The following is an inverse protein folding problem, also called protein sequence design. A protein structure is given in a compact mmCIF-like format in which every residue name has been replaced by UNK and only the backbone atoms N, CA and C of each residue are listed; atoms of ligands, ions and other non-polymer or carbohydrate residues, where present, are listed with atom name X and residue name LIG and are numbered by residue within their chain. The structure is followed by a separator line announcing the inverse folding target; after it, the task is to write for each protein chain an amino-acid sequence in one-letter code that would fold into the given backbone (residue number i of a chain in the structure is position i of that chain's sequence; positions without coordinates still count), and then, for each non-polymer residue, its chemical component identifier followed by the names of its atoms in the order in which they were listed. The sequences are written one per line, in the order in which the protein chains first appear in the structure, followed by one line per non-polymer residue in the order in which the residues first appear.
data_IF_756107973973
#
_entry.id   IF_756107973973
#
_cell.length_a   1.000
_cell.length_b   1.000
_cell.length_c   1.000
_cell.angle_alpha   90.00
_cell.angle_beta   90.00
_cell.angle_gamma   90.00
#
_symmetry.space_group_name_H-M   'P 1'
#
loop_
_entity.id
_entity.type
_entity.pdbx_description
1 polymer ?
#
# COMPACT_ATOMS: atom_id res chain seq x y z
N UNK A 1 -23.52 -29.70 -69.67
CA UNK A 1 -22.22 -29.10 -68.78
C UNK A 1 -23.01 -27.34 -68.34
N UNK A 2 -23.74 -27.42 -66.93
CA UNK A 2 -23.93 -26.78 -66.36
C UNK A 2 -23.19 -25.93 -65.35
N UNK A 3 -22.29 -24.71 -64.77
CA UNK A 3 -22.10 -24.53 -63.86
C UNK A 3 -22.85 -23.79 -62.78
N UNK A 4 -22.90 -24.30 -61.66
CA UNK A 4 -23.41 -23.37 -60.69
C UNK A 4 -22.59 -22.49 -59.82
N UNK A 5 -22.70 -21.83 -59.89
CA UNK A 5 -22.10 -20.39 -59.11
C UNK A 5 -22.25 -20.62 -57.80
N UNK A 6 -21.87 -21.25 -56.87
CA UNK A 6 -22.07 -21.02 -55.42
C UNK A 6 -21.31 -19.57 -54.77
N UNK A 7 -21.98 -18.59 -54.44
CA UNK A 7 -21.67 -17.15 -53.75
C UNK A 7 -21.61 -17.72 -52.63
N UNK A 8 -20.39 -17.63 -52.19
CA UNK A 8 -19.93 -17.31 -50.48
C UNK A 8 -20.15 -15.92 -49.81
N UNK A 9 -21.32 -15.92 -49.28
CA UNK A 9 -21.69 -14.57 -48.86
C UNK A 9 -20.49 -14.48 -47.41
N UNK A 10 -19.17 -13.60 -47.17
CA UNK A 10 -18.23 -13.55 -46.70
C UNK A 10 -18.53 -12.26 -45.36
N UNK A 11 -19.30 -12.35 -44.23
CA UNK A 11 -19.67 -12.08 -43.47
C UNK A 11 -18.81 -11.61 -42.67
N UNK A 12 -18.16 -9.96 -42.97
CA UNK A 12 -17.28 -9.71 -41.94
C UNK A 12 -17.63 -8.94 -40.42
N UNK A 13 -17.49 -9.76 -39.94
CA UNK A 13 -17.81 -9.31 -38.27
C UNK A 13 -16.80 -8.40 -38.24
N UNK A 14 -17.18 -6.98 -38.17
CA UNK A 14 -16.39 -5.63 -37.44
C UNK A 14 -16.66 -5.75 -36.22
N UNK A 15 -16.13 -6.69 -34.96
CA UNK A 15 -15.51 -6.81 -33.78
C UNK A 15 -15.48 -5.28 -33.70
N UNK A 16 -16.13 -4.24 -33.09
CA UNK A 16 -15.54 -2.70 -32.28
C UNK A 16 -14.61 -3.40 -31.31
N UNK A 17 -13.55 -3.42 -31.53
CA UNK A 17 -12.55 -3.28 -30.75
C UNK A 17 -12.23 -2.25 -29.75
N UNK A 18 -13.34 -2.26 -28.71
CA UNK A 18 -13.28 -1.56 -27.45
C UNK A 18 -12.02 -1.45 -27.16
N UNK A 19 -10.92 -0.05 -27.49
CA UNK A 19 -9.72 -0.31 -27.09
C UNK A 19 -9.88 0.50 -25.64
N UNK A 20 -10.03 0.09 -24.49
CA UNK A 20 -10.17 0.20 -23.25
C UNK A 20 -8.92 0.91 -22.62
N UNK A 21 -8.70 2.66 -23.40
CA UNK A 21 -7.63 3.15 -23.27
C UNK A 21 -7.45 4.10 -21.16
N UNK A 22 -6.57 3.82 -21.06
CA UNK A 22 -6.22 4.88 -19.78
C UNK A 22 -6.45 6.24 -20.27
N UNK A 23 -7.61 7.04 -19.38
CA UNK A 23 -8.21 8.41 -19.75
C UNK A 23 -6.45 8.94 -19.32
N UNK A 24 -6.67 10.38 -19.78
CA UNK A 24 -5.62 11.78 -19.53
C UNK A 24 -5.97 13.13 -19.67
N UNK A 25 -5.38 13.84 -18.78
CA UNK A 25 -5.84 15.07 -18.72
C UNK A 25 -4.32 15.66 -18.41
N UNK A 26 -4.38 16.87 -19.24
CA UNK A 26 -2.95 17.62 -19.15
C UNK A 26 -3.30 19.10 -18.08
N UNK A 27 -2.00 19.30 -17.58
CA UNK A 27 -2.62 20.96 -17.33
C UNK A 27 -1.14 21.27 -17.66
N UNK A 28 -1.11 22.70 -18.08
CA UNK A 28 0.09 23.27 -18.55
C UNK A 28 0.45 24.63 -17.74
N UNK A 29 1.76 24.76 -18.02
CA UNK A 29 2.55 25.53 -16.93
C UNK A 29 3.18 26.78 -17.82
N UNK A 30 4.11 27.92 -17.25
CA UNK A 30 4.46 28.98 -18.16
C UNK A 30 5.79 28.93 -18.23
N UNK A 31 6.89 28.97 -18.79
CA UNK A 31 8.23 28.93 -19.00
C UNK A 31 8.77 29.35 -17.57
N UNK A 32 9.87 28.19 -16.89
CA UNK A 32 10.08 28.16 -16.05
C UNK A 32 9.62 28.35 -14.76
N UNK A 33 8.32 28.41 -14.70
CA UNK A 33 6.71 28.18 -13.61
C UNK A 33 6.82 26.62 -12.85
N UNK A 34 6.68 26.55 -11.88
CA UNK A 34 6.26 25.14 -11.15
C UNK A 34 4.82 25.95 -10.16
N UNK A 35 3.83 26.67 -10.82
CA UNK A 35 3.32 26.51 -10.11
C UNK A 35 1.81 27.40 -11.85
N UNK A 36 0.77 26.72 -11.45
CA UNK A 36 -0.19 27.45 -12.44
C UNK A 36 -0.73 28.74 -12.82
N UNK A 37 -1.06 28.89 -13.51
CA UNK A 37 -1.91 30.43 -13.97
C UNK A 37 -3.18 30.38 -13.31
N UNK A 38 -3.86 31.36 -12.81
CA UNK A 38 -5.33 31.69 -12.42
C UNK A 38 -6.24 30.56 -13.43
N UNK A 39 -5.74 30.49 -14.52
CA UNK A 39 -6.59 29.96 -15.63
C UNK A 39 -6.55 28.62 -15.50
N UNK A 40 -5.07 28.06 -15.44
CA UNK A 40 -4.83 26.87 -15.33
C UNK A 40 -5.44 25.85 -14.05
N UNK A 41 -5.30 26.67 -13.42
CA UNK A 41 -5.95 26.37 -11.38
C UNK A 41 -7.38 26.06 -11.64
N UNK A 42 -7.85 27.26 -11.99
CA UNK A 42 -9.62 27.02 -12.74
C UNK A 42 -9.75 25.61 -13.23
N UNK A 43 -9.29 25.68 -14.70
CA UNK A 43 -9.31 24.20 -15.52
C UNK A 43 -9.18 22.87 -14.51
N UNK A 44 -8.15 23.15 -13.83
CA UNK A 44 -7.90 22.20 -13.02
C UNK A 44 -8.99 21.51 -11.80
N UNK A 45 -9.57 22.41 -11.24
CA UNK A 45 -10.95 22.91 -9.89
C UNK A 45 -11.80 22.13 -11.16
N UNK A 46 -12.05 22.73 -12.00
CA UNK A 46 -13.61 21.91 -12.87
C UNK A 46 -13.27 20.76 -13.31
N UNK A 47 -11.88 20.00 -13.80
CA UNK A 47 -11.52 19.10 -13.84
C UNK A 47 -12.30 18.12 -12.79
N UNK A 48 -11.91 18.38 -11.17
CA UNK A 48 -11.80 17.98 -10.22
C UNK A 48 -12.80 17.29 -9.72
N UNK A 49 -13.70 19.09 -9.71
CA UNK A 49 -15.02 18.54 -9.51
C UNK A 49 -15.76 17.43 -10.80
N UNK A 50 -15.66 17.85 -11.66
CA UNK A 50 -16.33 16.55 -12.72
C UNK A 50 -16.09 15.55 -12.51
N UNK A 51 -14.74 15.51 -12.41
CA UNK A 51 -14.15 13.54 -11.46
C UNK A 51 -13.78 13.55 -10.65
N UNK A 52 -14.56 13.43 -9.62
CA UNK A 52 -14.10 13.49 -8.38
C UNK A 52 -14.32 11.69 -8.33
N UNK A 53 -14.91 10.98 -8.92
CA UNK A 53 -14.86 9.47 -8.79
C UNK A 53 -14.04 9.04 -9.39
N UNK A 54 -13.18 9.07 -10.35
CA UNK A 54 -12.36 8.77 -11.03
C UNK A 54 -11.09 8.36 -9.87
N UNK A 55 -10.14 7.43 -10.77
CA UNK A 55 -8.78 7.19 -9.75
C UNK A 55 -7.45 7.45 -10.56
N UNK A 56 -7.14 8.24 -10.08
CA UNK A 56 -5.73 8.52 -10.53
C UNK A 56 -4.65 7.37 -10.19
N UNK A 57 -3.82 7.17 -11.28
CA UNK A 57 -2.71 5.95 -11.46
C UNK A 57 -1.40 6.16 -11.66
N UNK A 58 -1.49 7.53 -12.46
CA UNK A 58 -0.08 8.42 -12.43
C UNK A 58 0.14 9.99 -13.29
N UNK A 59 1.07 10.58 -12.59
CA UNK A 59 1.07 11.75 -13.10
C UNK A 59 2.56 11.93 -13.53
N UNK A 60 2.62 12.31 -14.87
CA UNK A 60 3.90 12.26 -15.47
C UNK A 60 4.43 13.95 -15.67
N UNK A 61 5.45 14.63 -15.30
CA UNK A 61 5.72 15.88 -15.25
C UNK A 61 6.66 15.71 -17.04
N UNK A 62 6.19 17.53 -17.46
CA UNK A 62 7.02 17.63 -18.97
C UNK A 62 7.59 18.92 -18.53
N UNK A 63 8.95 19.28 -19.40
CA UNK A 63 9.66 20.87 -19.76
C UNK A 63 9.33 20.32 -21.43
N UNK A 64 9.39 21.56 -21.92
CA UNK A 64 10.54 21.81 -23.29
C UNK A 64 11.91 21.92 -23.39
N UNK A 65 12.71 22.32 -23.87
CA UNK A 65 14.07 22.14 -24.37
C UNK A 65 14.84 23.34 -24.04
N UNK A 66 14.06 24.16 -23.07
CA UNK A 66 15.14 25.32 -22.66
C UNK A 66 15.68 24.95 -21.13
N UNK A 67 16.66 25.33 -21.28
CA UNK A 67 17.66 25.23 -19.88
C UNK A 67 18.68 23.61 -20.19
N UNK A 68 19.01 23.36 -19.08
CA UNK A 68 19.76 21.94 -19.04
C UNK A 68 18.85 20.65 -18.83
N UNK A 69 19.36 19.84 -18.94
CA UNK A 69 18.46 18.80 -18.58
C UNK A 69 18.21 18.78 -16.76
N UNK A 70 19.06 18.40 -16.10
CA UNK A 70 19.32 18.66 -14.96
C UNK A 70 17.89 19.75 -14.15
N UNK A 71 18.21 20.85 -14.78
CA UNK A 71 17.20 21.79 -14.31
C UNK A 71 15.76 21.58 -15.10
N UNK A 72 15.65 20.82 -16.08
CA UNK A 72 14.52 20.30 -16.47
C UNK A 72 14.15 19.37 -16.14
N UNK A 73 14.95 18.44 -15.54
CA UNK A 73 14.13 16.91 -14.66
C UNK A 73 13.89 17.75 -13.21
N UNK A 74 15.00 18.44 -12.53
CA UNK A 74 13.91 19.42 -11.42
C UNK A 74 12.36 19.89 -11.70
N UNK A 75 12.62 20.67 -12.58
CA UNK A 75 11.49 21.42 -12.87
C UNK A 75 10.17 20.56 -13.06
N UNK A 76 10.55 19.48 -14.20
CA UNK A 76 9.35 18.34 -14.18
C UNK A 76 8.91 17.78 -13.21
N UNK A 77 9.86 17.40 -11.96
CA UNK A 77 9.46 16.90 -11.04
C UNK A 77 8.74 17.93 -9.92
N UNK A 78 9.26 19.13 -9.64
CA UNK A 78 8.54 19.98 -9.03
C UNK A 78 6.84 20.57 -9.41
N UNK A 79 6.82 20.34 -10.73
CA UNK A 79 5.65 20.47 -11.21
C UNK A 79 4.92 19.41 -11.36
N UNK A 80 4.92 18.26 -11.28
CA UNK A 80 4.37 16.89 -11.11
C UNK A 80 4.21 17.02 -9.40
N UNK A 81 5.02 17.10 -8.36
CA UNK A 81 4.40 16.99 -6.77
C UNK A 81 3.71 18.24 -6.20
N UNK A 82 3.50 19.68 -7.18
CA UNK A 82 2.48 20.50 -7.02
C UNK A 82 1.14 20.17 -7.59
N UNK A 83 0.90 19.06 -8.81
CA UNK A 83 -0.13 18.68 -9.41
C UNK A 83 -0.63 17.34 -8.28
N UNK A 84 0.36 16.93 -7.62
CA UNK A 84 -0.07 15.77 -6.64
C UNK A 84 -0.39 16.36 -5.21
N UNK A 85 -0.27 17.15 -4.75
CA UNK A 85 -0.82 17.99 -3.52
C UNK A 85 -2.01 18.71 -4.04
N UNK A 86 -2.09 19.13 -4.90
CA UNK A 86 -3.15 19.79 -5.39
C UNK A 86 -4.75 18.61 -5.69
N UNK A 87 -4.17 17.37 -5.83
CA UNK A 87 -5.27 16.56 -5.97
C UNK A 87 -5.10 15.48 -5.08
N UNK A 88 -4.66 15.25 -4.58
CA UNK A 88 -4.38 13.94 -3.13
C UNK A 88 -5.48 13.98 -2.35
N UNK A 89 -5.99 15.20 -2.04
CA UNK A 89 -7.09 15.08 -0.95
C UNK A 89 -8.08 15.16 -1.48
N UNK A 90 -8.83 15.06 -3.22
CA UNK A 90 -9.76 15.21 -3.79
C UNK A 90 -10.23 14.36 -4.28
N UNK A 91 -8.88 13.77 -4.83
CA UNK A 91 -9.78 12.44 -5.68
C UNK A 91 -8.83 11.38 -5.34
N UNK A 92 -9.53 9.72 -5.18
CA UNK A 92 -8.81 8.41 -5.07
C UNK A 92 -7.81 8.32 -5.70
N UNK A 93 -6.42 8.02 -5.50
CA UNK A 93 -5.63 7.53 -5.80
C UNK A 93 -5.12 6.25 -5.69
N UNK A 94 -4.26 5.26 -6.67
CA UNK A 94 -4.16 3.81 -6.18
C UNK A 94 -2.59 4.11 -5.56
N UNK A 95 -2.68 2.85 -4.84
CA UNK A 95 -1.87 2.42 -3.39
C UNK A 95 -0.28 2.50 -4.12
N UNK A 96 -0.11 1.84 -5.66
CA UNK A 96 1.21 1.56 -6.28
C UNK A 96 1.13 2.72 -6.93
N UNK A 97 0.81 3.84 -7.06
CA UNK A 97 0.90 5.37 -7.47
C UNK A 97 2.35 5.82 -8.05
N UNK A 98 2.30 6.17 -8.95
CA UNK A 98 3.67 6.61 -9.43
C UNK A 98 3.78 7.93 -10.16
N UNK A 99 4.29 8.49 -9.53
CA UNK A 99 5.03 10.02 -9.95
C UNK A 99 5.97 10.26 -10.66
N UNK A 100 6.25 10.84 -12.30
CA UNK A 100 7.47 10.62 -13.16
C UNK A 100 7.89 12.21 -13.16
N UNK A 101 8.98 11.92 -14.17
CA UNK A 101 9.22 13.12 -14.37
C UNK A 101 10.20 12.71 -15.30
N UNK A 102 10.03 13.83 -16.31
CA UNK A 102 10.69 12.99 -17.69
C UNK A 102 11.51 14.53 -18.34
N UNK A 103 11.51 15.43 -17.92
CA UNK A 103 12.31 16.33 -18.03
C UNK A 103 12.20 16.88 -19.37
N UNK A 104 12.87 16.69 -20.48
CA UNK A 104 12.76 17.58 -21.67
C UNK A 104 12.64 15.91 -22.63
N UNK A 105 13.14 14.86 -21.91
CA UNK A 105 12.87 13.63 -22.46
C UNK A 105 12.03 12.54 -23.43
N UNK A 106 11.44 13.48 -23.45
CA UNK A 106 10.02 13.01 -24.67
C UNK A 106 9.80 13.71 -25.69
N UNK A 107 9.08 12.75 -26.77
CA UNK A 107 8.48 13.60 -28.01
C UNK A 107 7.92 15.00 -28.06
N UNK A 108 8.89 15.80 -28.25
CA UNK A 108 8.51 17.67 -28.47
C UNK A 108 7.59 17.67 -29.51
N UNK A 109 6.59 18.45 -28.91
CA UNK A 109 5.87 19.59 -30.20
C UNK A 109 6.44 20.83 -30.47
N UNK A 110 6.26 20.89 -31.65
CA UNK A 110 7.04 22.25 -31.93
C UNK A 110 6.16 23.47 -31.44
N UNK A 111 5.13 23.70 -30.66
CA UNK A 111 4.80 24.35 -29.81
C UNK A 111 5.11 24.21 -28.48
N UNK A 112 6.12 24.80 -27.98
CA UNK A 112 6.89 24.80 -26.56
C UNK A 112 6.01 24.62 -26.05
N UNK A 113 4.67 25.79 -25.61
CA UNK A 113 3.88 25.34 -24.31
C UNK A 113 3.19 24.05 -24.14
N UNK A 114 2.90 23.47 -25.02
CA UNK A 114 2.61 22.04 -25.14
C UNK A 114 3.48 21.03 -24.48
N UNK A 115 4.87 21.40 -24.53
CA UNK A 115 5.48 20.60 -24.00
C UNK A 115 5.83 20.86 -22.15
N UNK A 116 5.64 21.75 -21.83
CA UNK A 116 5.40 22.42 -20.45
C UNK A 116 3.99 22.18 -19.97
N UNK A 117 4.24 20.78 -19.63
CA UNK A 117 2.85 20.42 -18.70
C UNK A 117 3.08 19.14 -17.59
N UNK A 118 2.10 18.86 -17.31
CA UNK A 118 1.93 17.80 -16.01
C UNK A 118 0.92 16.53 -16.86
N UNK A 119 0.56 15.54 -16.77
CA UNK A 119 0.02 14.49 -17.51
C UNK A 119 -0.80 13.76 -16.36
N UNK A 120 -2.03 13.64 -16.36
CA UNK A 120 -2.96 12.80 -15.29
C UNK A 120 -3.07 11.92 -15.70
N UNK A 121 -3.05 10.45 -15.34
CA UNK A 121 -3.39 9.63 -16.30
C UNK A 121 -4.45 8.73 -14.82
N UNK A 122 -5.65 8.41 -15.50
CA UNK A 122 -6.90 8.21 -14.47
C UNK A 122 -7.51 6.97 -15.55
N UNK A 123 -8.50 6.43 -14.46
CA UNK A 123 -9.13 5.47 -14.91
C UNK A 123 -11.00 5.88 -14.18
N UNK A 124 -11.82 6.01 -15.11
CA UNK A 124 -13.45 6.12 -15.14
C UNK A 124 -14.27 4.87 -14.35
N UNK A 125 -15.10 5.77 -13.24
CA UNK A 125 -15.74 5.00 -12.57
C UNK A 125 -16.19 3.67 -12.98
N UNK A 126 -17.19 4.13 -14.15
CA UNK A 126 -17.16 2.54 -14.77
C UNK A 126 -16.36 1.79 -14.98
N UNK A 127 -14.64 1.97 -15.15
CA UNK A 127 -14.02 1.19 -15.47
C UNK A 127 -13.34 0.50 -14.41
N UNK A 128 -13.61 0.96 -13.28
CA UNK A 128 -12.79 0.43 -11.62
C UNK A 128 -12.26 -1.00 -12.12
N UNK A 129 -13.63 -1.87 -12.15
CA UNK A 129 -13.33 -2.85 -11.49
C UNK A 129 -12.52 -3.48 -13.06
N UNK A 130 -12.02 -3.27 -14.07
CA UNK A 130 -11.46 -3.10 -14.90
C UNK A 130 -9.84 -3.19 -14.66
N UNK A 131 -9.34 -1.97 -13.57
CA UNK A 131 -8.40 -1.57 -13.17
C UNK A 131 -7.08 -2.08 -13.44
N UNK A 132 -6.95 -2.83 -13.62
CA UNK A 132 -5.70 -3.90 -13.36
C UNK A 132 -5.88 -4.32 -15.16
N UNK A 133 -6.49 -4.99 -15.86
CA UNK A 133 -6.61 -5.26 -17.30
C UNK A 133 -6.28 -4.07 -17.93
N UNK A 134 -6.74 -2.51 -17.61
CA UNK A 134 -6.68 -1.34 -18.72
C UNK A 134 -5.31 -1.19 -18.04
N UNK A 135 -4.45 -1.45 -17.22
CA UNK A 135 -3.15 -1.32 -16.89
C UNK A 135 -2.27 -1.84 -17.34
N UNK A 136 -2.56 -3.54 -17.98
CA UNK A 136 -1.95 -4.11 -18.21
C UNK A 136 -1.28 -4.84 -17.05
N UNK A 137 -1.85 -4.63 -16.46
CA UNK A 137 -1.93 -5.31 -15.24
C UNK A 137 -1.97 -7.31 -14.94
N UNK A 138 -1.03 -8.18 -15.23
CA UNK A 138 -1.71 -9.27 -15.34
C UNK A 138 -1.26 -9.50 -13.72
N UNK A 139 -2.67 -9.74 -13.52
CA UNK A 139 -3.06 -10.65 -12.31
C UNK A 139 -1.48 -11.91 -12.10
N UNK A 140 -1.35 -11.95 -11.50
CA UNK A 140 -0.54 -12.56 -11.01
C UNK A 140 -1.33 -13.98 -10.44
N UNK A 141 -1.93 -14.28 -11.40
CA UNK A 141 -2.78 -15.69 -10.86
C UNK A 141 -2.00 -16.56 -10.26
N UNK A 142 -1.74 -15.97 -8.95
CA UNK A 142 -1.06 -16.92 -7.56
C UNK A 142 -2.01 -18.17 -7.84
N UNK A 143 -1.67 -19.20 -8.22
CA UNK A 143 -2.41 -20.85 -8.66
C UNK A 143 -1.43 -21.08 -6.92
N UNK A 144 -2.50 -20.89 -6.20
CA UNK A 144 -2.68 -21.24 -4.70
C UNK A 144 -2.85 -22.79 -4.97
N UNK A 145 -1.35 -23.21 -4.44
CA UNK A 145 -1.62 -24.75 -4.35
C UNK A 145 -2.50 -24.98 -3.20
N UNK A 146 -3.03 -25.39 -3.13
CA UNK A 146 -3.77 -25.21 -2.03
C UNK A 146 -3.12 -25.95 -0.42
N UNK A 147 -3.27 -24.34 0.06
CA UNK A 147 -1.92 -24.72 1.23
C UNK A 147 -2.52 -25.56 1.98
N UNK A 148 -1.29 -26.74 2.19
CA UNK A 148 -1.71 -27.89 3.56
C UNK A 148 -2.12 -27.27 4.53
N UNK A 149 -3.94 -28.24 5.06
CA UNK A 149 -3.93 -27.28 6.37
C UNK A 149 -3.52 -27.79 7.33
N UNK A 150 -2.84 -26.67 8.00
CA UNK A 150 -1.77 -26.52 8.83
C UNK A 150 -2.33 -26.76 10.54
N UNK A 151 -1.89 -27.45 10.83
CA UNK A 151 -2.86 -27.63 12.59
C UNK A 151 -1.60 -27.22 13.78
N UNK A 152 -2.46 -26.52 14.39
CA UNK A 152 -1.55 -26.01 15.52
C UNK A 152 -2.09 -26.74 16.82
N UNK A 153 -1.27 -26.40 17.84
CA UNK A 153 -1.28 -27.02 19.07
C UNK A 153 -2.43 -26.52 20.51
N UNK A 154 -2.97 -26.91 21.39
CA UNK A 154 -3.34 -26.01 21.94
C UNK A 154 -2.78 -25.47 23.12
N UNK A 155 -1.67 -26.44 23.70
CA UNK A 155 -0.37 -25.59 24.42
C UNK A 155 0.58 -26.08 23.63
N UNK A 156 1.65 -24.92 24.53
CA UNK A 156 3.24 -24.60 23.56
C UNK A 156 3.83 -24.59 25.40
N UNK A 157 4.97 -25.41 25.63
CA UNK A 157 5.92 -25.66 26.70
C UNK A 157 7.30 -25.13 26.23
N UNK A 158 7.68 -24.51 27.09
CA UNK A 158 9.15 -23.89 26.71
C UNK A 158 10.15 -23.96 28.32
N UNK A 159 10.96 -24.85 28.15
CA UNK A 159 11.86 -25.11 29.35
C UNK A 159 12.68 -23.68 29.71
N UNK A 160 12.39 -23.35 31.00
CA UNK A 160 13.25 -22.06 30.99
C UNK A 160 14.82 -22.57 31.29
N UNK A 161 15.35 -21.22 31.26
CA UNK A 161 17.39 -21.52 31.97
C UNK A 161 17.24 -22.02 33.43
N UNK A 162 16.08 -22.16 34.22
CA UNK A 162 16.43 -22.26 35.46
C UNK A 162 15.90 -23.81 35.81
N UNK A 163 16.18 -24.27 34.71
CA UNK A 163 14.89 -25.66 34.52
C UNK A 163 13.40 -26.08 34.80
N UNK A 164 12.68 -25.05 35.14
CA UNK A 164 11.33 -24.82 35.48
C UNK A 164 10.50 -25.10 33.70
N UNK A 165 9.42 -25.78 33.75
CA UNK A 165 8.92 -25.22 32.34
C UNK A 165 7.82 -24.63 32.60
N UNK A 166 7.41 -23.83 31.47
CA UNK A 166 6.33 -22.61 31.15
C UNK A 166 5.26 -23.23 30.41
N UNK A 167 3.89 -23.32 30.83
CA UNK A 167 3.12 -23.81 29.91
C UNK A 167 2.37 -22.68 29.12
N UNK A 168 1.97 -22.42 28.25
CA UNK A 168 1.01 -21.11 27.19
C UNK A 168 -0.11 -22.34 26.58
N UNK A 169 -1.32 -21.04 26.88
CA UNK A 169 -2.29 -21.75 25.93
C UNK A 169 -2.48 -21.04 24.81
N UNK A 170 -2.90 -21.35 23.60
CA UNK A 170 -2.45 -20.58 22.14
C UNK A 170 -3.76 -20.54 21.79
N UNK A 171 -4.08 -19.58 21.44
CA UNK A 171 -4.99 -19.25 20.51
C UNK A 171 -5.23 -19.44 19.00
N UNK A 172 -5.44 -20.93 18.61
CA UNK A 172 -4.89 -21.39 17.30
C UNK A 172 -6.49 -20.93 16.35
N UNK A 173 -7.11 -20.17 16.82
CA UNK A 173 -8.58 -19.63 15.89
C UNK A 173 -7.75 -18.34 15.18
N UNK A 174 -6.82 -17.16 16.24
CA UNK A 174 -5.78 -16.47 15.64
C UNK A 174 -4.66 -16.97 14.75
N UNK A 175 -4.17 -17.85 15.20
CA UNK A 175 -3.20 -18.90 14.59
C UNK A 175 -3.92 -19.12 13.09
N UNK A 176 -4.82 -19.71 12.74
CA UNK A 176 -5.28 -20.00 12.01
C UNK A 176 -6.05 -18.93 10.74
N UNK A 177 -6.05 -17.63 11.40
CA UNK A 177 -6.76 -16.38 10.54
C UNK A 177 -5.28 -15.69 10.32
N UNK A 178 -4.16 -15.91 11.03
CA UNK A 178 -3.04 -15.70 10.34
C UNK A 178 -2.43 -16.39 8.92
N UNK A 179 -2.74 -17.56 9.20
CA UNK A 179 -2.36 -18.59 8.01
C UNK A 179 -3.03 -18.37 6.96
N UNK A 180 -4.14 -17.93 7.05
CA UNK A 180 -5.11 -17.73 6.01
C UNK A 180 -5.44 -16.76 5.55
N UNK A 181 -4.42 -15.38 6.64
CA UNK A 181 -5.17 -14.20 5.94
C UNK A 181 -4.45 -13.90 4.13
N UNK A 182 -4.62 -12.47 4.04
CA UNK A 182 -4.31 -12.08 2.75
C UNK A 182 -3.15 -11.21 2.78
N UNK A 183 -2.46 -11.12 1.34
CA UNK A 183 -1.61 -9.89 1.92
C UNK A 183 -2.31 -8.36 1.60
N UNK A 184 -1.97 -7.37 2.56
CA UNK A 184 -2.69 -6.24 2.95
C UNK A 184 -3.25 -6.31 3.69
N UNK A 185 -4.11 -7.59 4.54
CA UNK A 185 -4.21 -7.51 5.58
C UNK A 185 -4.15 -7.58 6.86
N UNK A 186 -5.02 -6.87 8.02
CA UNK A 186 -4.19 -6.15 9.08
C UNK A 186 -4.89 -7.29 9.99
N UNK A 187 -3.67 -7.55 11.34
CA UNK A 187 -4.29 -8.65 11.99
C UNK A 187 -3.88 -7.62 13.49
N UNK A 188 -4.73 -7.66 14.44
CA UNK A 188 -4.29 -7.23 16.32
C UNK A 188 -3.41 -8.32 16.37
N UNK A 189 -2.83 -8.26 17.45
CA UNK A 189 -2.05 -9.03 18.41
C UNK A 189 -2.80 -9.16 19.99
N UNK A 190 -4.07 -9.63 19.80
CA UNK A 190 -4.50 -9.11 21.55
C UNK A 190 -3.50 -9.87 22.38
N UNK A 191 -3.94 -9.15 23.63
CA UNK A 191 -3.53 -9.52 24.82
C UNK A 191 -1.52 -9.39 24.84
N UNK A 192 -0.92 -9.04 24.06
CA UNK A 192 0.34 -8.75 23.95
C UNK A 192 0.43 -7.35 24.78
N UNK A 193 1.06 -7.22 26.13
CA UNK A 193 1.34 -6.09 26.58
C UNK A 193 2.73 -5.76 26.80
N UNK A 194 2.81 -5.01 27.53
CA UNK A 194 4.29 -4.50 27.60
C UNK A 194 4.23 -3.87 29.02
N UNK A 195 5.43 -3.69 29.33
CA UNK A 195 5.71 -3.44 31.27
C UNK A 195 5.86 -1.91 30.70
N UNK A 196 5.08 -0.77 31.62
CA UNK A 196 4.45 0.38 31.72
C UNK A 196 5.76 1.16 31.08
N UNK A 197 5.94 2.22 30.03
CA UNK A 197 6.58 2.95 29.82
C UNK A 197 8.33 2.30 29.54
N UNK A 198 7.66 1.18 28.77
CA UNK A 198 8.76 0.27 27.93
C UNK A 198 8.68 -0.78 27.19
N UNK A 199 9.34 -1.48 26.31
CA UNK A 199 9.27 -2.21 25.25
C UNK A 199 9.37 -3.67 25.47
N UNK A 200 9.55 -3.39 27.19
CA UNK A 200 10.06 -5.21 27.98
C UNK A 200 8.43 -5.90 27.63
N UNK A 201 8.04 -6.89 26.94
CA UNK A 201 7.44 -7.95 26.86
C UNK A 201 6.86 -8.40 28.21
N UNK A 202 5.54 -8.41 28.76
CA UNK A 202 5.68 -9.08 29.78
C UNK A 202 5.39 -10.63 29.60
N UNK A 203 5.25 -11.32 31.08
CA UNK A 203 5.77 -12.53 31.03
C UNK A 203 3.95 -13.54 30.37
N UNK A 204 3.47 -12.77 30.69
CA UNK A 204 1.30 -13.09 30.06
C UNK A 204 1.30 -13.13 28.93
N UNK A 205 2.18 -12.22 28.10
CA UNK A 205 2.17 -11.86 26.97
C UNK A 205 3.28 -12.82 25.83
N UNK A 206 3.94 -13.57 26.41
CA UNK A 206 4.70 -14.84 25.96
C UNK A 206 4.35 -15.57 25.03
N UNK A 207 3.41 -16.10 25.17
CA UNK A 207 2.04 -17.00 24.99
C UNK A 207 1.67 -16.78 23.01
N UNK A 208 1.58 -15.23 23.51
CA UNK A 208 1.01 -14.87 21.91
C UNK A 208 2.43 -14.26 21.30
N UNK A 209 3.49 -14.26 21.33
CA UNK A 209 4.77 -14.32 20.52
C UNK A 209 5.02 -15.27 19.86
N UNK A 210 4.48 -16.91 21.02
CA UNK A 210 4.94 -18.04 20.55
C UNK A 210 3.76 -18.70 20.08
N UNK A 211 2.74 -18.10 19.44
CA UNK A 211 1.78 -18.41 18.92
C UNK A 211 2.48 -17.78 16.88
N UNK A 212 2.49 -16.33 17.21
CA UNK A 212 3.02 -15.78 16.12
C UNK A 212 4.70 -16.63 15.42
N UNK A 213 5.65 -16.77 16.24
CA UNK A 213 6.76 -18.26 15.98
C UNK A 213 6.12 -19.45 15.51
N UNK A 214 5.25 -19.84 16.18
CA UNK A 214 4.58 -20.92 15.43
C UNK A 214 4.09 -20.80 13.90
N UNK A 215 3.18 -19.68 13.64
CA UNK A 215 2.52 -19.08 12.45
C UNK A 215 3.72 -19.37 11.67
N UNK A 216 4.89 -18.48 11.68
CA UNK A 216 5.68 -17.66 10.99
C UNK A 216 6.60 -19.69 10.55
N UNK A 217 7.03 -20.15 11.60
CA UNK A 217 7.64 -21.44 11.16
C UNK A 217 6.97 -22.37 10.58
N UNK A 218 5.76 -22.37 10.54
CA UNK A 218 4.77 -23.73 9.79
C UNK A 218 4.28 -22.73 8.31
N UNK A 219 4.49 -21.99 7.73
CA UNK A 219 4.48 -20.52 6.70
C UNK A 219 5.61 -19.86 5.86
N UNK A 220 6.68 -21.38 5.39
CA UNK A 220 8.05 -20.40 5.22
C UNK A 220 7.84 -18.97 4.63
N UNK A 221 6.86 -18.91 3.62
CA UNK A 221 6.43 -17.82 2.70
C UNK A 221 6.00 -16.55 3.48
N UNK A 222 5.32 -16.59 4.73
CA UNK A 222 4.34 -15.42 5.49
C UNK A 222 5.62 -14.19 5.78
N UNK A 223 5.24 -13.35 5.00
CA UNK A 223 6.46 -12.56 5.52
C UNK A 223 5.42 -11.21 6.06
N UNK A 224 5.68 -10.23 7.09
CA UNK A 224 4.86 -9.39 7.49
C UNK A 224 5.84 -8.20 8.04
N UNK A 225 4.73 -7.11 8.68
CA UNK A 225 5.41 -6.20 9.13
C UNK A 225 4.47 -5.93 10.61
N UNK A 226 5.43 -5.44 11.77
CA UNK A 226 4.49 -5.33 12.87
C UNK A 226 5.09 -3.88 12.96
N UNK A 227 3.60 -3.29 13.79
CA UNK A 227 3.13 -2.23 13.44
C UNK A 227 2.68 -2.04 14.91
N UNK A 228 3.68 -1.01 15.49
CA UNK A 228 3.54 -0.52 16.97
C UNK A 228 2.33 0.96 17.34
N UNK A 229 1.48 1.05 17.98
CA UNK A 229 1.13 1.98 18.28
C UNK A 229 0.70 2.14 19.78
N UNK A 230 0.72 3.66 19.78
CA UNK A 230 0.44 4.08 21.55
C UNK A 230 -0.42 4.91 21.95
N UNK A 231 -1.29 5.07 22.93
CA UNK A 231 -2.06 6.14 23.16
C UNK A 231 -1.31 7.60 23.64
N UNK A 232 -2.54 8.41 23.55
CA UNK A 232 -1.87 9.63 24.81
C UNK A 232 -1.01 10.21 23.53
N UNK A 233 -0.80 11.78 24.04
CA UNK A 233 -0.06 12.70 23.81
C UNK A 233 1.24 12.18 22.95
N UNK A 234 1.60 13.09 21.47
CA UNK A 234 2.18 13.44 20.54
C UNK A 234 3.58 13.21 20.72
N UNK A 235 3.92 14.23 21.40
CA UNK A 235 5.45 14.79 22.06
C UNK A 235 5.86 12.91 21.97
N UNK A 236 7.35 13.01 20.86
CA UNK A 236 8.41 11.63 21.58
C UNK A 236 7.70 10.38 21.32
N UNK A 237 6.18 9.81 21.10
CA UNK A 237 6.73 8.57 21.22
C UNK A 237 6.67 7.44 20.23
N UNK A 238 6.68 8.17 18.75
CA UNK A 238 6.98 7.59 17.62
C UNK A 238 7.99 5.99 17.88
N UNK A 239 9.13 6.87 18.82
CA UNK A 239 10.14 5.60 19.25
C UNK A 239 9.96 4.47 20.32
N UNK A 240 9.40 4.81 21.23
CA UNK A 240 8.40 4.05 22.14
C UNK A 240 7.70 2.51 21.23
N UNK A 241 7.24 2.99 20.46
CA UNK A 241 5.81 2.32 19.40
C UNK A 241 6.76 1.57 18.36
N UNK A 242 8.37 2.00 18.28
CA UNK A 242 9.16 1.49 16.88
C UNK A 242 10.00 0.48 17.70
N UNK A 243 10.65 1.21 19.49
CA UNK A 243 11.15 -0.22 19.78
C UNK A 243 9.87 -1.39 20.32
N UNK A 244 9.12 -1.08 20.69
CA UNK A 244 7.84 -2.22 20.75
C UNK A 244 7.76 -3.48 19.53
N UNK A 245 7.79 -2.67 18.69
CA UNK A 245 7.40 -3.58 17.61
C UNK A 245 9.10 -4.10 16.92
N UNK A 246 10.53 -3.56 17.16
CA UNK A 246 11.35 -4.00 17.08
C UNK A 246 11.79 -5.16 18.57
N UNK A 247 11.48 -5.12 19.59
CA UNK A 247 11.62 -6.24 20.40
C UNK A 247 10.79 -7.35 19.79
N UNK A 248 9.46 -7.58 18.82
CA UNK A 248 8.94 -8.53 18.88
C UNK A 248 9.44 -9.05 17.56
N UNK A 249 9.81 -8.38 16.99
CA UNK A 249 11.08 -8.93 15.68
C UNK A 249 12.40 -9.04 16.19
N UNK A 250 13.20 -8.61 17.16
CA UNK A 250 13.87 -9.50 18.11
C UNK A 250 13.46 -10.67 18.56
N UNK A 251 12.89 -11.10 19.20
CA UNK A 251 12.26 -12.48 19.26
C UNK A 251 12.14 -13.13 18.29
N UNK A 252 11.30 -13.20 17.18
CA UNK A 252 11.29 -13.94 16.17
C UNK A 252 12.35 -14.33 15.60
N UNK A 253 13.36 -12.95 15.48
CA UNK A 253 14.61 -13.58 14.69
C UNK A 253 15.41 -14.59 15.83
N UNK A 254 15.62 -14.31 17.23
CA UNK A 254 16.18 -14.89 17.92
C UNK A 254 15.73 -16.35 17.72
N UNK A 255 14.33 -16.65 18.01
CA UNK A 255 14.10 -17.78 17.19
C UNK A 255 14.67 -18.60 15.88
N UNK A 256 15.05 -17.87 15.46
CA UNK A 256 15.47 -18.80 13.46
C UNK A 256 14.83 -18.25 12.82
N UNK A 257 14.16 -17.12 12.99
CA UNK A 257 13.03 -16.35 11.65
C UNK A 257 14.48 -15.15 10.92
N UNK A 258 13.56 -15.76 9.74
CA UNK A 258 14.41 -14.99 9.04
C UNK A 258 14.50 -13.20 8.48
N UNK A 259 15.52 -12.79 8.90
CA UNK A 259 15.57 -11.21 8.98
C UNK A 259 14.65 -10.44 7.74
N UNK A 260 14.78 -11.12 6.87
CA UNK A 260 13.86 -10.75 5.77
C UNK A 260 12.30 -10.38 5.31
N UNK A 261 12.00 -11.80 6.41
CA UNK A 261 10.46 -12.29 6.52
C UNK A 261 9.75 -11.10 7.60
N UNK A 262 10.39 -10.14 8.42
CA UNK A 262 10.19 -9.63 9.56
C UNK A 262 10.54 -8.36 9.37
N UNK A 263 9.33 -7.42 8.86
CA UNK A 263 9.71 -5.65 9.23
C UNK A 263 9.08 -4.87 10.21
N UNK A 264 9.41 -3.71 10.75
CA UNK A 264 8.93 -3.22 11.62
C UNK A 264 8.93 -1.52 11.78
N UNK A 265 7.77 -1.38 12.21
CA UNK A 265 7.24 -0.04 11.65
C UNK A 265 6.34 0.74 13.50
N UNK A 266 7.14 2.01 13.76
CA UNK A 266 6.49 2.56 14.70
C UNK A 266 5.38 3.25 14.45
N UNK A 267 4.04 3.81 14.59
CA UNK A 267 3.19 4.97 14.21
C UNK A 267 2.83 5.63 15.42
N UNK A 268 3.69 6.00 16.61
CA UNK A 268 3.05 6.42 17.71
C UNK A 268 1.83 6.18 17.69
N UNK A 269 0.99 7.80 18.33
CA UNK A 269 -0.36 7.68 18.59
C UNK A 269 -1.14 8.50 16.69
N UNK A 270 -0.36 8.51 15.72
CA UNK A 270 -1.20 9.06 14.55
C UNK A 270 -1.99 8.27 14.08
N UNK A 271 -1.75 6.79 14.37
CA UNK A 271 -3.24 6.10 13.42
C UNK A 271 -3.86 5.56 14.66
N UNK A 272 -5.00 6.30 15.46
CA UNK A 272 -5.70 5.65 16.53
C UNK A 272 -6.93 5.31 16.16
N UNK A 273 -7.33 3.89 16.81
CA UNK A 273 -8.76 3.91 16.76
C UNK A 273 -9.69 4.24 17.42
N UNK A 274 -9.61 5.18 18.46
CA UNK A 274 -10.63 5.96 19.36
C UNK A 274 -9.89 7.43 18.89
N UNK A 275 -10.32 8.28 18.70
CA UNK A 275 -10.06 9.76 18.59
C UNK A 275 -9.29 9.96 19.90
N UNK A 276 -8.11 11.07 19.64
CA UNK A 276 -7.34 11.56 20.78
C UNK A 276 -7.80 13.14 20.94
N UNK A 277 -8.28 13.46 21.85
CA UNK A 277 -8.09 12.71 23.56
C UNK A 277 -8.80 11.42 23.73
N UNK A 278 -8.64 10.26 24.01
CA UNK A 278 -9.25 8.93 24.42
C UNK A 278 -10.01 9.82 25.71
N UNK A 279 -11.26 9.35 25.37
CA UNK A 279 -12.23 9.53 27.12
C UNK A 279 -12.12 8.35 27.78
N UNK A 280 -11.95 7.26 27.96
CA UNK A 280 -11.15 6.28 28.94
C UNK A 280 -9.98 5.63 28.84
N UNK A 281 -10.19 4.35 29.74
CA UNK A 281 -8.99 3.61 29.48
C UNK A 281 -9.29 2.32 28.77
N UNK A 282 -10.53 2.14 28.74
CA UNK A 282 -10.89 0.88 27.42
C UNK A 282 -10.05 1.48 26.04
N UNK A 283 -10.37 3.00 25.93
CA UNK A 283 -10.10 3.54 24.50
C UNK A 283 -8.46 3.68 24.14
N UNK A 284 -7.85 4.42 25.66
CA UNK A 284 -6.65 4.10 25.39
C UNK A 284 -5.42 3.08 24.94
N UNK A 285 -6.22 2.19 26.29
CA UNK A 285 -5.72 0.63 25.98
C UNK A 285 -6.23 0.15 24.65
N UNK A 286 -6.82 0.20 23.62
CA UNK A 286 -7.28 -0.20 22.25
C UNK A 286 -5.93 0.54 21.21
N UNK A 287 -6.09 2.09 21.80
CA UNK A 287 -5.05 2.92 20.99
C UNK A 287 -4.12 2.15 21.24
N UNK A 288 -3.62 1.64 22.69
CA UNK A 288 -1.80 0.73 22.71
C UNK A 288 -2.06 -0.49 22.01
N UNK A 289 -1.58 -0.43 21.14
CA UNK A 289 -2.13 -1.83 20.08
C UNK A 289 -0.61 -2.37 19.95
N UNK A 290 -0.66 -3.41 19.05
CA UNK A 290 0.70 -4.06 18.14
C UNK A 290 -0.42 -4.71 17.09
N UNK A 291 -0.48 -4.37 15.83
CA UNK A 291 -0.85 -5.08 14.78
C UNK A 291 0.02 -6.00 13.70
N UNK A 292 0.17 -6.57 13.03
CA UNK A 292 0.65 -7.65 12.11
C UNK A 292 -0.26 -6.93 10.44
N UNK A 293 0.93 -6.51 9.57
CA UNK A 293 0.31 -6.18 8.38
C UNK A 293 1.05 -7.34 7.32
N UNK A 294 -0.03 -8.46 6.95
CA UNK A 294 0.52 -9.14 6.23
C UNK A 294 1.10 -8.48 4.47
N UNK A 295 2.55 -8.46 4.22
CA UNK A 295 2.91 -8.64 3.14
C UNK A 295 3.14 -9.75 2.06
N UNK A 296 3.09 -10.32 2.33
CA UNK A 296 3.00 -11.75 1.86
C UNK A 296 2.67 -13.05 1.93
N UNK A 297 1.63 -13.70 1.76
CA UNK A 297 1.41 -15.25 2.33
C UNK A 297 0.92 -16.54 1.30
#
# INVERSE_FOLDING_TARGET
MRYTFSSFLFLLFFGTQFSIAQEQFSVYFDTNKAILTPAESKRLNNWIETNSKVKIVAINGFTDKDGSNELNDTLSQKRAGFIYDFIENNIAIRSDFKSRSFGENHLQEQDKSKNRRVDIFYILEKDLARENEILGIKEKVVVTKPKPAVSYPDFFQVQNPNGSVSDFKLDVAFMQKVTNAKSGEKLQLDNLNFQFNTFAITNESRGKLYELLLVMKQNPQLKIEIQGHICCNASNKETLSTQRAKAIKGFLKSQGIENTRVTYKGFGSTQPIYPLPEKNEQERAANRRVEILILEN
#
